data_IF_204977608653
#
_entry.id   IF_204977608653
#
_cell.length_a   1.000
_cell.length_b   1.000
_cell.length_c   1.000
_cell.angle_alpha   90.00
_cell.angle_beta   90.00
_cell.angle_gamma   90.00
#
_symmetry.space_group_name_H-M   'P 1'
#
loop_
_entity.id
_entity.type
_entity.pdbx_description
1 polymer ?
#
# COMPACT_ATOMS: atom_id res chain seq x y z
N UNK A 1 -37.56 -6.74 16.04
CA UNK A 1 -37.87 -5.56 16.65
C UNK A 1 -38.70 -4.99 15.66
N UNK A 2 -39.99 -4.35 16.31
CA UNK A 2 -41.14 -3.38 16.08
C UNK A 2 -40.21 -2.77 14.23
N UNK A 3 -40.88 -2.40 12.95
CA UNK A 3 -40.23 -1.62 12.23
C UNK A 3 -40.13 0.45 12.94
N UNK A 4 -41.11 0.58 13.38
CA UNK A 4 -41.42 2.05 13.80
C UNK A 4 -40.58 2.14 15.10
N UNK A 5 -40.43 1.31 15.40
CA UNK A 5 -39.09 1.36 16.77
C UNK A 5 -37.91 1.83 16.39
N UNK A 6 -37.74 0.92 14.90
CA UNK A 6 -36.42 0.85 14.88
C UNK A 6 -36.21 2.04 13.99
N UNK A 7 -37.34 3.02 13.19
CA UNK A 7 -37.20 4.05 12.67
C UNK A 7 -36.89 5.12 13.87
N UNK A 8 -37.76 5.76 14.96
CA UNK A 8 -37.64 6.00 15.79
C UNK A 8 -36.59 6.08 16.76
N UNK A 9 -35.83 5.09 16.80
CA UNK A 9 -34.14 4.44 17.41
C UNK A 9 -33.44 5.68 16.30
N UNK A 10 -33.50 5.11 15.27
CA UNK A 10 -32.39 5.56 14.21
C UNK A 10 -32.69 7.33 14.09
N UNK A 11 -34.30 7.82 14.19
CA UNK A 11 -34.00 9.31 14.59
C UNK A 11 -33.52 9.66 15.93
N UNK A 12 -33.60 9.48 16.87
CA UNK A 12 -32.70 9.89 18.00
C UNK A 12 -31.31 9.43 18.04
N UNK A 13 -30.68 8.65 17.21
CA UNK A 13 -29.46 8.76 17.00
C UNK A 13 -28.70 9.36 16.03
N UNK A 14 -29.99 9.74 15.00
CA UNK A 14 -29.92 10.96 13.80
C UNK A 14 -30.03 12.54 14.47
N UNK A 15 -30.54 12.29 16.09
CA UNK A 15 -30.69 13.91 16.78
C UNK A 15 -29.44 14.21 17.45
N UNK A 16 -28.40 12.77 17.86
CA UNK A 16 -27.51 12.69 18.82
C UNK A 16 -28.59 12.10 20.32
N UNK A 17 -29.34 12.03 20.01
CA UNK A 17 -30.14 11.43 21.55
C UNK A 17 -30.12 10.22 21.92
N UNK A 18 -28.84 9.55 21.77
CA UNK A 18 -29.03 7.97 22.02
C UNK A 18 -28.82 7.72 23.60
N UNK A 19 -28.50 8.78 24.56
CA UNK A 19 -29.57 8.48 25.90
C UNK A 19 -30.88 7.82 25.77
N UNK A 20 -31.81 8.44 25.14
CA UNK A 20 -33.00 7.98 24.95
C UNK A 20 -32.98 6.15 24.25
N UNK A 21 -32.40 6.26 23.36
CA UNK A 21 -32.03 4.36 22.99
C UNK A 21 -31.34 3.51 24.29
N UNK A 22 -30.64 4.24 25.38
CA UNK A 22 -30.16 3.48 26.15
C UNK A 22 -31.52 3.13 26.66
N UNK A 23 -32.09 4.14 27.55
CA UNK A 23 -33.21 4.43 28.32
C UNK A 23 -34.23 3.26 28.00
N UNK A 24 -34.51 3.10 26.86
CA UNK A 24 -35.48 2.84 26.27
C UNK A 24 -35.30 1.10 26.21
N UNK A 25 -33.91 0.58 25.59
CA UNK A 25 -33.39 -0.69 25.38
C UNK A 25 -32.79 -1.34 26.92
N UNK A 26 -32.65 -0.68 27.91
CA UNK A 26 -32.24 -0.98 28.91
C UNK A 26 -33.69 -1.37 29.59
N UNK A 27 -34.69 -0.99 29.30
CA UNK A 27 -36.23 -1.04 30.29
C UNK A 27 -36.24 -2.59 29.37
N UNK A 28 -35.56 -3.52 28.46
CA UNK A 28 -35.77 -4.43 28.16
C UNK A 28 -34.76 -5.51 29.01
N UNK A 29 -35.78 -6.57 29.59
CA UNK A 29 -34.11 -7.52 30.55
C UNK A 29 -33.36 -7.74 29.81
N UNK A 30 -32.21 -8.39 30.56
CA UNK A 30 -31.16 -8.75 29.46
C UNK A 30 -31.80 -10.37 28.78
N UNK A 31 -32.45 -11.43 29.14
CA UNK A 31 -33.24 -12.33 29.15
C UNK A 31 -34.31 -11.90 27.70
N UNK A 32 -34.75 -11.20 27.73
CA UNK A 32 -35.57 -11.13 26.63
C UNK A 32 -34.86 -9.74 25.22
N UNK A 33 -34.06 -9.03 26.07
CA UNK A 33 -33.48 -9.06 24.41
C UNK A 33 -32.55 -9.67 23.70
N UNK A 34 -32.95 -9.29 22.09
CA UNK A 34 -32.09 -10.37 21.00
C UNK A 34 -31.15 -9.67 20.75
N UNK A 35 -30.28 -10.23 19.67
CA UNK A 35 -29.42 -9.76 18.54
C UNK A 35 -29.77 -8.34 18.35
N UNK A 36 -30.36 -8.15 17.55
CA UNK A 36 -30.44 -6.83 17.20
C UNK A 36 -30.82 -5.50 18.23
N UNK A 37 -31.58 -5.81 19.07
CA UNK A 37 -31.72 -5.23 20.79
C UNK A 37 -30.50 -4.77 21.32
N UNK A 38 -29.59 -5.87 21.46
CA UNK A 38 -28.54 -5.79 22.19
C UNK A 38 -27.25 -5.26 21.34
N UNK A 39 -27.39 -5.09 20.02
CA UNK A 39 -26.66 -4.87 18.97
C UNK A 39 -26.63 -2.84 19.34
N UNK A 40 -28.14 -2.84 18.66
CA UNK A 40 -28.57 -1.45 18.85
C UNK A 40 -27.92 -0.89 20.49
N UNK A 41 -28.66 -1.14 21.52
CA UNK A 41 -28.02 -0.83 22.75
C UNK A 41 -26.70 -0.84 22.78
N UNK A 42 -25.47 -1.35 22.40
CA UNK A 42 -23.98 -1.66 22.24
C UNK A 42 -24.02 0.03 21.16
N UNK A 43 -24.46 -0.04 20.15
CA UNK A 43 -23.85 1.10 19.17
C UNK A 43 -24.37 2.46 19.94
N UNK A 44 -26.17 2.21 20.61
CA UNK A 44 -25.61 3.49 21.53
C UNK A 44 -24.87 4.14 22.62
N UNK A 45 -24.27 3.01 23.40
CA UNK A 45 -23.31 2.88 24.36
C UNK A 45 -21.73 3.22 23.18
N UNK A 46 -21.50 3.12 22.65
CA UNK A 46 -20.39 3.14 21.67
C UNK A 46 -20.70 5.07 21.42
N UNK A 47 -21.84 5.60 20.85
CA UNK A 47 -22.03 7.16 20.70
C UNK A 47 -22.06 7.66 21.84
N UNK A 48 -22.65 7.10 23.53
CA UNK A 48 -22.19 8.49 24.66
C UNK A 48 -20.70 7.95 25.32
N UNK A 49 -19.78 7.32 24.19
CA UNK A 49 -18.38 6.87 24.92
C UNK A 49 -17.90 5.80 26.41
N UNK A 50 -19.34 4.71 26.24
CA UNK A 50 -19.28 4.25 27.38
C UNK A 50 -18.50 2.73 26.64
N UNK A 51 -17.65 2.52 25.88
CA UNK A 51 -17.19 1.47 25.53
C UNK A 51 -16.92 0.55 25.96
N UNK A 52 -16.63 -0.28 27.30
CA UNK A 52 -16.75 -0.92 27.79
C UNK A 52 -17.47 -1.70 28.20
N UNK A 53 -19.19 -0.69 28.36
CA UNK A 53 -20.28 -1.47 27.87
C UNK A 53 -21.02 -1.80 27.14
N UNK A 54 -20.53 -1.54 26.12
CA UNK A 54 -20.81 -1.70 24.09
C UNK A 54 -19.73 -3.41 24.18
N UNK A 55 -18.77 -3.48 24.70
CA UNK A 55 -17.92 -4.44 24.48
C UNK A 55 -18.88 -5.71 25.19
N UNK A 56 -19.02 -5.77 26.40
CA UNK A 56 -19.57 -6.44 27.05
C UNK A 56 -21.40 -7.05 26.28
N UNK A 57 -21.77 -6.22 25.55
CA UNK A 57 -23.15 -6.96 25.23
C UNK A 57 -22.64 -7.39 24.20
N UNK A 58 -21.77 -6.50 23.21
CA UNK A 58 -21.59 -7.32 21.81
C UNK A 58 -21.11 -8.51 22.27
N UNK A 59 -20.36 -8.74 23.24
CA UNK A 59 -19.41 -10.00 23.71
C UNK A 59 -20.42 -11.20 23.90
N UNK A 60 -21.57 -10.79 24.55
CA UNK A 60 -22.46 -11.70 24.92
C UNK A 60 -23.78 -12.12 23.97
N UNK A 61 -23.37 -11.78 22.94
CA UNK A 61 -24.22 -11.81 21.47
C UNK A 61 -22.78 -13.02 20.34
N UNK A 62 -21.70 -12.99 20.88
CA UNK A 62 -20.43 -13.57 19.88
C UNK A 62 -21.06 -14.45 18.88
N UNK A 63 -21.57 -15.27 19.36
CA UNK A 63 -21.60 -16.34 18.65
C UNK A 63 -22.92 -16.31 17.38
N UNK A 64 -23.53 -15.45 17.19
CA UNK A 64 -23.89 -14.76 16.20
C UNK A 64 -23.55 -14.03 15.48
N UNK A 65 -22.83 -12.98 15.96
CA UNK A 65 -22.56 -11.52 15.42
C UNK A 65 -21.37 -11.80 14.53
N UNK A 66 -20.49 -12.57 14.98
CA UNK A 66 -18.70 -12.90 14.10
C UNK A 66 -19.36 -12.66 12.71
N UNK A 67 -20.30 -13.21 12.18
CA UNK A 67 -20.87 -13.39 10.81
C UNK A 67 -21.49 -11.48 10.62
N UNK A 68 -21.60 -10.97 11.09
CA UNK A 68 -22.75 -9.41 11.04
C UNK A 68 -21.79 -8.40 10.88
N UNK A 69 -22.26 -7.86 10.08
CA UNK A 69 -21.13 -6.63 9.88
C UNK A 69 -21.15 -5.40 10.61
N UNK A 70 -22.91 -5.15 11.44
CA UNK A 70 -22.47 -4.30 12.07
C UNK A 70 -22.29 -4.48 13.65
N UNK A 71 -22.05 -5.70 13.64
CA UNK A 71 -21.69 -6.26 15.22
C UNK A 71 -19.86 -6.16 15.32
N UNK A 72 -19.02 -6.47 13.71
CA UNK A 72 -17.89 -6.27 13.75
C UNK A 72 -17.43 -5.05 13.85
N UNK A 73 -18.19 -4.44 12.77
CA UNK A 73 -18.12 -2.45 12.87
C UNK A 73 -18.18 -1.80 14.62
N UNK A 74 -19.38 -2.30 15.04
CA UNK A 74 -19.16 -1.70 16.40
C UNK A 74 -18.46 -2.41 17.68
N UNK A 75 -17.95 -3.73 17.75
CA UNK A 75 -16.65 -4.59 18.17
C UNK A 75 -15.75 -3.52 17.98
N UNK A 76 -15.00 -3.27 16.55
CA UNK A 76 -14.32 -2.22 16.04
C UNK A 76 -14.28 -1.06 16.67
N UNK A 77 -15.39 -0.29 16.58
CA UNK A 77 -15.33 0.73 16.94
C UNK A 77 -15.39 1.14 18.29
N UNK A 78 -15.79 0.33 19.44
CA UNK A 78 -15.14 0.04 20.76
C UNK A 78 -13.83 0.13 21.00
N UNK A 79 -13.50 -0.68 20.40
CA UNK A 79 -12.07 -1.39 20.32
C UNK A 79 -10.83 0.01 20.10
N UNK A 80 -11.05 0.71 19.20
CA UNK A 80 -10.74 1.91 18.55
C UNK A 80 -10.48 3.08 19.67
N UNK A 81 -11.78 3.93 20.05
CA UNK A 81 -11.94 4.64 21.39
C UNK A 81 -11.36 4.37 22.64
N UNK A 82 -11.10 2.69 22.39
CA UNK A 82 -9.95 2.18 23.75
C UNK A 82 -8.73 2.26 23.79
N UNK A 83 -8.18 2.77 22.37
CA UNK A 83 -6.73 2.66 21.69
C UNK A 83 -6.54 1.42 21.30
N UNK A 84 -6.73 0.14 21.58
CA UNK A 84 -6.97 -1.22 21.01
C UNK A 84 -6.72 -1.45 19.79
N UNK A 85 -6.24 -0.67 19.02
CA UNK A 85 -6.14 -0.49 17.52
C UNK A 85 -5.81 -1.91 16.43
N UNK A 86 -5.36 -2.77 17.08
CA UNK A 86 -4.50 -3.53 16.55
C UNK A 86 -5.80 -4.79 16.73
N UNK A 87 -7.13 -4.70 17.57
CA UNK A 87 -8.21 -5.74 18.03
C UNK A 87 -8.82 -5.75 17.20
N UNK A 88 -9.20 -3.67 16.81
CA UNK A 88 -9.95 -3.07 16.13
C UNK A 88 -10.20 -3.24 14.77
N UNK A 89 -8.79 -3.19 14.24
CA UNK A 89 -8.56 -3.31 12.61
C UNK A 89 -9.11 -4.97 12.36
N UNK A 90 -8.38 -5.64 12.83
CA UNK A 90 -9.29 -7.08 12.84
C UNK A 90 -10.97 -7.03 12.75
N UNK A 91 -11.43 -6.55 13.37
CA UNK A 91 -12.89 -6.35 13.66
C UNK A 91 -13.26 -5.57 12.51
N UNK A 92 -12.66 -4.31 12.08
CA UNK A 92 -12.93 -3.75 10.99
C UNK A 92 -12.62 -4.55 9.45
N UNK A 93 -11.56 -4.95 8.95
CA UNK A 93 -11.47 -5.75 8.52
C UNK A 93 -12.40 -7.00 7.95
N UNK A 94 -12.83 -7.85 9.34
CA UNK A 94 -13.88 -8.42 9.25
C UNK A 94 -15.42 -8.14 8.77
N UNK A 95 -15.44 -6.52 8.70
CA UNK A 95 -16.51 -5.80 8.50
C UNK A 95 -16.73 -5.61 7.33
N UNK A 96 -15.64 -5.20 6.53
CA UNK A 96 -15.32 -5.02 4.76
C UNK A 96 -15.18 -6.67 4.56
N UNK A 97 -14.86 -7.38 5.04
CA UNK A 97 -15.06 -8.60 4.07
C UNK A 97 -16.29 -8.87 4.11
N UNK A 98 -16.77 -8.70 4.72
CA UNK A 98 -18.83 -9.40 5.13
C UNK A 98 -19.53 -8.29 4.22
N UNK A 99 -19.28 -6.94 4.07
CA UNK A 99 -19.72 -5.65 3.51
C UNK A 99 -18.45 -4.89 2.84
N UNK A 100 -17.79 -5.18 1.77
CA UNK A 100 -16.99 -4.44 1.12
C UNK A 100 -17.42 -3.41 0.39
N UNK A 101 -16.54 -2.28 0.17
CA UNK A 101 -17.01 -0.87 -0.16
C UNK A 101 -17.84 0.20 0.99
N UNK A 102 -17.95 -0.52 2.34
CA UNK A 102 -18.43 0.93 3.21
C UNK A 102 -17.29 1.56 3.95
N UNK A 103 -18.09 3.42 2.84
CA UNK A 103 -16.40 4.24 3.40
C UNK A 103 -16.64 4.18 5.19
N UNK A 104 -17.53 4.25 5.61
CA UNK A 104 -17.31 4.33 7.41
C UNK A 104 -15.58 3.35 7.60
N UNK A 105 -16.59 1.97 7.24
CA UNK A 105 -15.33 1.26 7.84
C UNK A 105 -14.21 0.77 7.46
N UNK A 106 -14.21 1.59 6.02
CA UNK A 106 -12.82 1.66 5.18
C UNK A 106 -11.69 3.08 6.12
N UNK A 107 -12.94 4.30 6.26
CA UNK A 107 -12.16 5.18 7.08
C UNK A 107 -11.76 4.76 8.30
N UNK A 108 -12.07 3.89 9.19
CA UNK A 108 -11.88 3.30 10.76
C UNK A 108 -10.21 2.00 10.66
N UNK A 109 -10.84 1.83 9.02
CA UNK A 109 -9.44 0.46 8.53
C UNK A 109 -8.54 1.66 8.53
N UNK A 110 -8.36 3.08 7.43
CA UNK A 110 -7.18 4.05 6.99
C UNK A 110 -6.79 4.46 8.66
N UNK A 111 -7.60 4.85 9.49
CA UNK A 111 -7.67 5.33 11.26
C UNK A 111 -6.29 4.65 12.01
N UNK A 112 -6.99 2.59 12.12
CA UNK A 112 -6.29 2.24 12.45
C UNK A 112 -4.68 1.48 12.38
N UNK A 113 -4.53 1.72 11.06
CA UNK A 113 -3.00 1.71 10.14
C UNK A 113 -2.19 2.64 10.20
N UNK A 114 -2.69 3.73 10.71
CA UNK A 114 -2.33 5.56 10.98
C UNK A 114 -1.41 4.86 12.60
N UNK A 115 -2.11 4.41 13.28
CA UNK A 115 -1.96 4.36 14.54
C UNK A 115 -0.98 3.36 14.72
N UNK A 116 -0.74 2.35 13.68
CA UNK A 116 0.41 0.33 13.66
C UNK A 116 1.06 0.81 12.53
N UNK A 117 2.24 1.64 12.59
CA UNK A 117 2.11 2.40 11.33
C UNK A 117 3.40 1.34 10.74
N UNK A 118 3.58 1.06 9.63
CA UNK A 118 4.88 0.31 8.73
C UNK A 118 6.12 0.47 9.42
N UNK A 119 6.28 1.09 9.78
CA UNK A 119 7.82 1.44 10.38
C UNK A 119 7.75 0.53 11.58
N UNK A 120 6.65 0.46 12.37
CA UNK A 120 6.94 -0.01 13.64
C UNK A 120 6.12 -1.62 13.41
N UNK A 121 5.59 -1.88 12.32
CA UNK A 121 5.58 -3.51 12.01
C UNK A 121 6.63 -4.09 11.48
N UNK A 122 7.66 -3.11 10.66
CA UNK A 122 9.34 -3.90 10.24
C UNK A 122 10.06 -3.80 11.17
N UNK A 123 10.00 -2.92 12.26
CA UNK A 123 10.72 -3.02 13.44
C UNK A 123 10.51 -4.58 14.36
N UNK A 124 9.06 -5.19 14.21
CA UNK A 124 8.52 -6.26 15.16
C UNK A 124 8.59 -7.53 14.21
N UNK A 125 8.57 -7.14 13.14
CA UNK A 125 9.17 -8.59 12.59
C UNK A 125 10.34 -8.64 12.06
N UNK A 126 11.92 -7.72 12.01
CA UNK A 126 12.73 -7.47 12.54
C UNK A 126 13.37 -8.18 13.92
N UNK A 127 12.46 -8.24 14.90
CA UNK A 127 13.08 -8.42 16.28
C UNK A 127 12.10 -9.90 16.58
N UNK A 128 11.10 -10.75 15.81
CA UNK A 128 10.90 -11.68 15.45
C UNK A 128 11.61 -12.32 15.04
N UNK A 129 12.62 -12.26 13.85
CA UNK A 129 12.94 -12.83 12.79
C UNK A 129 14.28 -13.00 13.72
N UNK A 130 14.98 -12.11 14.64
CA UNK A 130 16.23 -12.28 15.27
C UNK A 130 16.00 -13.27 16.25
N UNK A 131 14.47 -13.23 16.92
CA UNK A 131 14.26 -14.18 18.28
C UNK A 131 14.23 -15.85 17.48
N UNK A 132 13.77 -15.89 15.80
CA UNK A 132 13.57 -17.15 15.72
C UNK A 132 14.93 -17.76 14.88
N UNK A 133 15.56 -16.60 14.91
CA UNK A 133 16.45 -17.05 13.25
C UNK A 133 17.22 -18.32 13.90
N UNK A 134 17.20 -19.00 14.48
CA UNK A 134 18.07 -20.73 14.77
C UNK A 134 17.11 -21.37 14.34
N UNK A 135 15.57 -21.15 14.46
CA UNK A 135 14.94 -22.29 13.80
C UNK A 135 14.82 -21.76 12.28
N UNK A 136 14.28 -20.78 12.35
CA UNK A 136 14.31 -20.67 10.77
C UNK A 136 15.53 -21.13 9.57
N UNK A 137 17.11 -21.34 10.57
CA UNK A 137 18.27 -21.71 9.82
C UNK A 137 17.89 -23.03 9.26
N UNK A 138 17.69 -23.82 10.59
CA UNK A 138 17.26 -25.14 11.07
C UNK A 138 16.43 -25.53 9.69
N UNK A 139 15.43 -24.98 9.79
CA UNK A 139 14.49 -25.53 8.25
C UNK A 139 15.15 -25.02 6.95
N UNK A 140 15.84 -24.15 6.87
CA UNK A 140 16.77 -23.86 5.87
C UNK A 140 17.46 -24.74 5.12
N UNK A 141 18.05 -25.19 6.27
CA UNK A 141 18.91 -26.17 6.30
C UNK A 141 19.01 -27.78 6.32
N UNK A 142 17.15 -28.06 6.85
CA UNK A 142 16.93 -29.35 6.62
C UNK A 142 15.71 -29.26 5.81
N UNK A 143 15.24 -28.79 4.98
CA UNK A 143 14.70 -28.43 3.39
C UNK A 143 13.56 -29.95 3.81
N UNK A 144 14.17 -31.29 3.91
CA UNK A 144 13.56 -31.96 3.45
C UNK A 144 13.02 -32.99 4.78
N UNK A 145 13.19 -32.55 5.82
CA UNK A 145 12.66 -33.22 7.37
C UNK A 145 11.66 -32.14 7.88
N UNK A 146 11.23 -31.02 7.14
CA UNK A 146 10.36 -30.55 8.08
C UNK A 146 8.82 -30.55 6.70
N UNK A 147 7.26 -30.78 7.03
CA UNK A 147 6.24 -30.55 5.97
C UNK A 147 6.25 -29.11 5.77
N UNK A 148 6.07 -28.70 4.44
CA UNK A 148 6.03 -27.43 3.73
C UNK A 148 5.18 -26.52 4.47
N UNK A 149 3.53 -26.90 4.87
CA UNK A 149 2.54 -26.29 5.74
C UNK A 149 2.97 -25.67 6.81
N UNK A 150 4.23 -26.45 7.75
CA UNK A 150 4.70 -26.37 9.24
C UNK A 150 5.40 -25.25 8.88
N UNK A 151 6.35 -25.42 8.13
CA UNK A 151 7.37 -24.39 7.38
C UNK A 151 6.55 -22.82 7.34
N UNK A 152 6.08 -23.01 6.42
CA UNK A 152 5.53 -21.43 6.06
C UNK A 152 4.33 -20.76 6.83
N UNK A 153 3.64 -22.36 7.73
CA UNK A 153 2.84 -21.27 8.97
C UNK A 153 3.65 -20.65 9.61
N UNK A 154 4.92 -21.18 9.93
CA UNK A 154 5.90 -20.87 11.14
C UNK A 154 6.36 -19.41 10.83
N UNK A 155 6.88 -19.19 9.35
CA UNK A 155 7.29 -18.23 8.63
C UNK A 155 5.94 -16.86 8.97
N UNK A 156 4.98 -17.17 8.12
CA UNK A 156 3.61 -16.49 8.49
C UNK A 156 3.48 -15.56 9.63
N UNK A 157 3.75 -16.43 10.89
CA UNK A 157 3.79 -15.85 12.10
C UNK A 157 4.43 -14.30 12.18
N UNK A 158 5.65 -14.87 11.48
CA UNK A 158 7.02 -13.74 11.41
C UNK A 158 6.13 -12.22 10.13
N UNK A 159 6.23 -12.68 8.91
CA UNK A 159 5.46 -11.91 8.21
C UNK A 159 3.91 -11.33 8.09
N UNK A 160 3.12 -12.04 9.02
CA UNK A 160 2.17 -11.23 9.39
C UNK A 160 2.47 -10.32 10.09
N UNK A 161 3.43 -10.33 10.90
CA UNK A 161 3.35 -8.67 11.42
C UNK A 161 3.64 -7.49 10.88
N UNK A 162 3.83 -7.38 9.30
CA UNK A 162 4.45 -6.32 8.65
C UNK A 162 2.55 -6.23 7.74
N UNK A 163 1.87 -6.93 7.32
CA UNK A 163 0.57 -7.22 6.72
C UNK A 163 0.17 -8.45 6.76
N UNK A 164 -1.66 -8.54 6.18
CA UNK A 164 -1.76 -10.02 5.92
C UNK A 164 -1.35 -11.08 4.64
N UNK A 165 -1.50 -11.56 4.12
CA UNK A 165 -0.94 -12.01 2.37
C UNK A 165 0.16 -11.38 2.34
N UNK A 166 1.54 -11.61 3.02
CA UNK A 166 2.47 -10.97 2.52
C UNK A 166 3.28 -12.44 2.15
N UNK A 167 3.39 -12.38 0.51
CA UNK A 167 3.98 -13.29 -0.51
C UNK A 167 5.42 -13.35 0.05
N UNK A 168 6.62 -14.52 -0.13
CA UNK A 168 7.49 -14.71 0.03
C UNK A 168 8.05 -16.11 -0.57
N UNK A 169 9.27 -15.83 -0.96
CA UNK A 169 9.79 -17.80 -1.35
C UNK A 169 11.05 -17.28 0.10
N UNK A 170 11.71 -19.10 -0.02
CA UNK A 170 12.99 -18.98 1.03
C UNK A 170 13.97 -19.76 -0.18
N UNK A 171 14.74 -19.35 -0.46
CA UNK A 171 15.80 -19.87 -1.17
C UNK A 171 16.98 -20.69 -0.59
N UNK A 172 17.46 -21.77 -0.98
CA UNK A 172 19.01 -21.97 -0.37
C UNK A 172 20.21 -21.58 -0.10
N UNK A 173 20.81 -21.71 0.81
CA UNK A 173 21.75 -20.27 1.21
C UNK A 173 21.16 -19.49 1.87
N UNK A 174 20.48 -19.61 2.58
CA UNK A 174 19.96 -18.45 3.65
C UNK A 174 19.06 -17.56 2.87
N UNK A 175 18.70 -17.38 1.71
CA UNK A 175 17.76 -16.53 0.82
C UNK A 175 16.10 -16.20 1.10
N UNK A 176 16.28 -15.14 1.06
CA UNK A 176 14.57 -14.80 1.61
C UNK A 176 14.32 -13.87 0.80
N UNK A 177 12.98 -14.06 0.29
CA UNK A 177 12.77 -12.77 -1.52
C UNK A 177 11.37 -12.48 -1.06
N UNK A 178 11.44 -11.22 -0.77
CA UNK A 178 9.76 -11.00 -0.60
C UNK A 178 9.21 -10.83 -2.61
N UNK A 179 7.68 -11.24 -2.46
CA UNK A 179 7.30 -11.23 -3.66
C UNK A 179 6.20 -10.07 -3.87
N UNK A 180 6.10 -9.07 -4.88
CA UNK A 180 5.20 -8.37 -5.51
C UNK A 180 3.99 -8.71 -5.93
N UNK A 181 3.78 -9.60 -6.36
CA UNK A 181 3.32 -10.69 -7.09
C UNK A 181 1.91 -9.27 -7.68
N UNK A 182 2.79 -8.28 -8.68
CA UNK A 182 2.09 -7.54 -9.45
C UNK A 182 1.67 -6.18 -9.16
N UNK A 183 1.91 -5.98 -7.36
CA UNK A 183 1.15 -5.09 -6.98
C UNK A 183 2.47 -4.15 -6.90
N UNK A 184 2.07 -2.66 -7.53
CA UNK A 184 3.09 -1.30 -7.49
C UNK A 184 3.59 -1.23 -6.16
N UNK A 185 2.83 -0.98 -5.47
CA UNK A 185 3.23 -0.47 -3.55
C UNK A 185 4.27 -0.93 -3.19
N UNK A 186 4.55 -2.33 -3.09
CA UNK A 186 5.34 -3.27 -2.65
C UNK A 186 6.59 -2.82 -3.29
N UNK A 187 6.89 -2.27 -4.53
CA UNK A 187 8.15 -1.68 -5.04
C UNK A 187 8.41 -0.83 -3.93
N UNK A 188 7.80 0.13 -3.32
CA UNK A 188 8.24 1.04 -2.52
C UNK A 188 7.66 1.01 -0.78
N UNK A 189 7.69 -0.26 -0.30
CA UNK A 189 7.16 -0.91 0.79
C UNK A 189 8.47 -1.71 0.98
N UNK A 190 8.88 -2.83 0.59
CA UNK A 190 10.22 -3.75 0.20
C UNK A 190 11.38 -3.12 0.71
N UNK A 191 12.02 -2.71 0.03
CA UNK A 191 12.84 -1.60 -0.02
C UNK A 191 13.30 -0.97 1.12
N UNK A 192 12.72 -0.59 1.65
CA UNK A 192 12.62 0.11 3.33
C UNK A 192 12.46 -1.20 4.45
N UNK A 193 11.82 -2.01 4.63
CA UNK A 193 11.75 -3.36 5.52
C UNK A 193 13.26 -3.95 5.01
N UNK A 194 13.85 -3.94 3.76
CA UNK A 194 15.16 -4.68 3.39
C UNK A 194 15.97 -3.55 4.41
N UNK A 195 16.25 -2.50 4.43
CA UNK A 195 16.99 -1.33 4.84
C UNK A 195 17.22 -1.33 6.06
N UNK A 196 16.11 -1.63 7.05
CA UNK A 196 16.10 -2.09 8.18
C UNK A 196 16.34 -2.90 8.50
N UNK A 197 17.15 -3.91 7.75
CA UNK A 197 17.37 -5.52 7.99
C UNK A 197 18.97 -5.28 9.83
N UNK A 198 18.99 -5.58 10.63
CA UNK A 198 19.33 -5.79 11.70
C UNK A 198 20.90 -6.41 11.71
N UNK A 199 22.26 -5.72 11.36
CA UNK A 199 23.32 -6.18 11.01
C UNK A 199 24.27 -7.27 11.44
N UNK A 200 23.58 -7.96 12.26
CA UNK A 200 23.44 -9.44 13.51
C UNK A 200 23.05 -10.24 12.19
N UNK A 201 22.50 -10.27 11.51
CA UNK A 201 22.09 -11.00 10.04
C UNK A 201 22.42 -11.64 8.83
N UNK A 202 23.12 -10.11 8.56
CA UNK A 202 23.69 -9.90 7.32
C UNK A 202 25.03 -10.37 6.88
N UNK A 203 25.77 -11.08 7.51
CA UNK A 203 26.52 -11.96 6.83
C UNK A 203 26.06 -13.55 6.66
N UNK A 204 25.21 -13.99 7.26
CA UNK A 204 24.47 -15.26 7.00
C UNK A 204 22.93 -15.00 6.25
N UNK A 205 22.31 -14.11 6.11
CA UNK A 205 21.23 -14.20 5.24
C UNK A 205 20.87 -12.82 4.10
N UNK A 206 20.57 -13.44 3.16
CA UNK A 206 20.30 -12.24 1.85
C UNK A 206 18.83 -12.18 1.93
N UNK A 207 18.16 -11.26 2.09
CA UNK A 207 16.97 -10.48 1.61
C UNK A 207 16.97 -9.75 0.65
N UNK A 208 16.30 -9.90 -0.33
CA UNK A 208 15.84 -9.20 -1.26
C UNK A 208 14.21 -8.89 -1.42
N UNK A 209 13.77 -7.19 -1.62
CA UNK A 209 12.78 -6.89 -1.50
C UNK A 209 11.67 -7.46 -2.81
N UNK A 210 12.28 -7.96 -3.65
CA UNK A 210 11.23 -8.60 -4.52
C UNK A 210 12.00 -9.69 -5.36
N UNK A 211 11.89 -10.17 -6.31
CA UNK A 211 12.34 -11.09 -7.01
C UNK A 211 13.52 -10.73 -8.41
N UNK A 212 14.49 -11.12 -8.00
CA UNK A 212 15.91 -10.71 -9.12
C UNK A 212 16.10 -11.18 -10.50
N UNK A 213 15.53 -11.95 -10.85
CA UNK A 213 15.18 -12.76 -12.18
C UNK A 213 16.40 -13.92 -12.17
N UNK A 214 16.60 -14.45 -12.67
CA UNK A 214 17.67 -15.75 -12.88
C UNK A 214 18.16 -16.02 -14.14
N UNK A 215 19.33 -15.93 -14.54
CA UNK A 215 19.29 -16.38 -16.25
C UNK A 215 19.30 -17.85 -16.53
N UNK A 216 19.30 -19.00 -15.49
CA UNK A 216 19.73 -20.45 -15.36
C UNK A 216 18.31 -20.58 -15.24
N UNK A 217 18.31 -21.92 -16.80
CA UNK A 217 17.05 -22.93 -17.16
C UNK A 217 16.57 -23.45 -15.94
N UNK A 218 15.40 -23.98 -15.80
CA UNK A 218 14.72 -24.97 -15.23
C UNK A 218 13.51 -25.61 -15.34
N UNK A 219 12.88 -26.25 -14.81
CA UNK A 219 11.81 -27.19 -15.34
C UNK A 219 10.63 -25.90 -14.39
N UNK A 220 9.61 -25.46 -15.06
CA UNK A 220 8.28 -25.04 -14.56
C UNK A 220 7.41 -25.84 -14.65
N UNK A 221 6.13 -26.31 -13.54
CA UNK A 221 5.12 -27.22 -13.50
C UNK A 221 3.80 -26.37 -13.00
N UNK A 222 3.22 -26.11 -14.01
CA UNK A 222 1.67 -25.55 -13.64
C UNK A 222 0.47 -25.88 -14.29
N UNK A 223 -0.73 -26.12 -13.86
CA UNK A 223 -1.63 -26.68 -14.82
C UNK A 223 -1.86 -27.66 -15.62
N UNK A 224 -0.90 -29.00 -14.85
CA UNK A 224 -0.54 -29.53 -15.86
C UNK A 224 0.57 -29.72 -16.89
N UNK A 225 1.47 -29.32 -16.93
CA UNK A 225 2.27 -28.28 -18.30
C UNK A 225 3.35 -28.66 -17.68
N UNK A 226 4.74 -28.94 -17.81
CA UNK A 226 5.54 -28.97 -17.22
C UNK A 226 6.64 -28.44 -18.63
N UNK A 227 7.31 -27.28 -18.44
CA UNK A 227 7.90 -26.80 -19.26
C UNK A 227 9.14 -26.17 -19.08
N UNK A 228 10.41 -26.44 -19.51
CA UNK A 228 11.89 -26.21 -19.58
C UNK A 228 11.68 -24.60 -20.03
N UNK A 229 12.37 -23.68 -19.54
CA UNK A 229 12.12 -22.02 -19.33
C UNK A 229 13.13 -21.90 -21.28
N UNK A 230 14.09 -23.05 -21.36
CA UNK A 230 15.07 -22.80 -22.72
C UNK A 230 13.99 -23.30 -24.22
N UNK A 231 12.63 -24.24 -23.91
CA UNK A 231 11.91 -23.42 -24.95
C UNK A 231 10.65 -23.41 -24.84
N UNK A 232 10.48 -21.80 -24.19
CA UNK A 232 9.73 -21.02 -23.92
C UNK A 232 10.53 -19.67 -25.22
N UNK A 233 9.78 -19.51 -25.68
CA UNK A 233 10.34 -18.53 -27.13
C UNK A 233 9.56 -17.36 -26.85
N UNK A 234 10.22 -16.22 -27.26
CA UNK A 234 9.92 -14.82 -26.53
C UNK A 234 10.66 -13.85 -27.56
N UNK A 235 9.75 -12.91 -27.93
CA UNK A 235 10.03 -11.68 -28.99
C UNK A 235 9.99 -10.82 -28.27
N UNK A 236 10.90 -9.66 -28.21
CA UNK A 236 10.38 -8.36 -27.71
C UNK A 236 10.68 -7.41 -28.37
N UNK A 237 9.75 -6.65 -29.01
CA UNK A 237 9.64 -5.01 -29.49
C UNK A 237 10.12 -4.18 -29.17
N UNK A 238 10.82 -3.05 -28.91
CA UNK A 238 11.34 -2.09 -28.17
C UNK A 238 10.47 -0.90 -28.72
N UNK A 239 10.18 -0.08 -27.68
CA UNK A 239 9.56 1.49 -28.29
C UNK A 239 10.46 1.96 -27.67
N UNK A 240 10.89 2.82 -28.55
CA UNK A 240 11.98 3.59 -27.84
C UNK A 240 11.29 5.23 -27.19
N UNK A 241 10.14 5.50 -27.19
CA UNK A 241 9.35 6.79 -26.90
C UNK A 241 8.84 6.61 -26.02
N UNK A 242 8.18 5.17 -25.42
CA UNK A 242 7.53 4.48 -24.09
C UNK A 242 8.94 4.40 -23.32
N UNK A 243 9.87 3.81 -23.89
CA UNK A 243 10.97 3.34 -23.35
C UNK A 243 11.00 2.05 -22.01
N UNK A 244 9.80 1.09 -23.66
CA UNK A 244 9.36 -0.17 -23.05
C UNK A 244 9.26 -1.28 -24.17
N UNK A 245 8.88 -2.48 -23.77
CA UNK A 245 8.73 -3.62 -24.32
C UNK A 245 7.46 -4.29 -24.52
N UNK A 246 7.24 -4.47 -25.75
CA UNK A 246 6.13 -5.52 -25.74
C UNK A 246 6.63 -7.06 -25.80
N UNK A 247 6.31 -7.84 -25.23
CA UNK A 247 6.94 -9.24 -25.42
C UNK A 247 5.50 -10.24 -26.00
N UNK A 248 6.36 -10.81 -26.97
CA UNK A 248 5.40 -12.41 -27.60
C UNK A 248 6.08 -12.96 -27.29
N UNK A 249 5.09 -13.71 -26.97
CA UNK A 249 5.61 -15.84 -26.65
C UNK A 249 4.90 -16.77 -27.17
N UNK A 250 5.84 -17.98 -27.12
CA UNK A 250 5.47 -19.39 -27.90
C UNK A 250 5.82 -20.27 -26.87
N UNK A 251 5.38 -20.83 -26.31
CA UNK A 251 5.72 -23.16 -26.30
C UNK A 251 4.50 -23.38 -26.42
N UNK A 252 4.45 -25.17 -27.08
CA UNK A 252 3.45 -25.79 -27.34
C UNK A 252 2.17 -26.00 -26.47
N UNK A 253 3.18 -26.45 -24.89
CA UNK A 253 2.31 -26.60 -23.99
C UNK A 253 1.24 -25.57 -23.49
N UNK A 254 2.16 -24.30 -23.15
CA UNK A 254 1.84 -23.24 -22.61
C UNK A 254 0.25 -22.27 -23.57
N UNK A 255 0.36 -22.69 -24.75
CA UNK A 255 -0.29 -22.42 -25.39
C UNK A 255 -1.26 -23.21 -25.96
N UNK A 256 -1.39 -24.17 -25.62
CA UNK A 256 -2.59 -25.22 -25.79
C UNK A 256 -3.74 -25.19 -24.51
N UNK A 257 -3.63 -24.56 -23.02
CA UNK A 257 -4.08 -24.13 -22.15
C UNK A 257 -5.02 -23.24 -22.38
N UNK A 258 -5.88 -23.19 -21.69
CA UNK A 258 -6.63 -22.00 -21.79
C UNK A 258 -6.55 -20.47 -21.74
N UNK A 259 -6.43 -19.54 -22.29
CA UNK A 259 -6.11 -18.78 -22.66
C UNK A 259 -5.16 -17.41 -21.48
N UNK A 260 -5.93 -17.35 -20.45
CA UNK A 260 -5.98 -16.95 -18.82
C UNK A 260 -4.85 -17.31 -18.56
N UNK A 261 -5.14 -19.18 -17.90
CA UNK A 261 -3.94 -19.89 -17.92
C UNK A 261 -2.58 -19.82 -18.43
N UNK A 262 -2.62 -19.81 -19.64
CA UNK A 262 -1.32 -19.91 -20.37
C UNK A 262 -0.84 -18.33 -20.23
N UNK A 263 -1.24 -17.21 -20.59
CA UNK A 263 -1.20 -16.11 -20.20
C UNK A 263 -0.68 -16.00 -18.61
N UNK A 264 -1.42 -16.49 -17.99
CA UNK A 264 -0.75 -16.30 -16.30
C UNK A 264 0.38 -17.05 -15.84
N UNK A 265 0.41 -18.51 -16.07
CA UNK A 265 1.89 -19.08 -16.74
C UNK A 265 3.16 -18.58 -17.25
N UNK A 266 2.65 -18.04 -18.37
CA UNK A 266 3.96 -16.90 -19.09
C UNK A 266 3.85 -16.04 -18.23
N UNK A 267 3.60 -14.78 -17.19
CA UNK A 267 3.96 -14.35 -16.57
C UNK A 267 4.48 -14.48 -15.29
N UNK A 268 4.00 -15.60 -14.61
CA UNK A 268 5.05 -16.22 -13.72
C UNK A 268 6.34 -16.61 -14.35
N UNK A 269 6.64 -17.26 -15.42
CA UNK A 269 7.75 -17.50 -15.97
C UNK A 269 8.86 -16.41 -16.20
N UNK A 270 7.79 -15.49 -16.95
CA UNK A 270 8.75 -14.03 -17.34
C UNK A 270 9.58 -13.53 -15.89
N UNK A 271 8.64 -13.49 -15.48
CA UNK A 271 9.05 -12.58 -13.93
C UNK A 271 9.98 -13.38 -12.90
N UNK A 272 10.01 -14.88 -13.37
CA UNK A 272 11.04 -15.48 -12.56
C UNK A 272 12.10 -14.97 -13.42
N UNK A 273 11.99 -15.06 -14.68
CA UNK A 273 13.51 -15.00 -15.10
C UNK A 273 14.35 -13.66 -15.25
N UNK A 274 13.14 -12.53 -16.14
CA UNK A 274 13.18 -11.27 -15.56
C UNK A 274 14.06 -10.29 -14.76
N UNK A 275 12.84 -10.90 -13.68
CA UNK A 275 12.71 -10.32 -12.00
C UNK A 275 11.45 -9.46 -11.99
N UNK A 276 11.09 -9.06 -10.91
CA UNK A 276 9.58 -8.31 -10.87
C UNK A 276 9.81 -6.70 -11.26
N UNK A 277 11.26 -6.29 -10.76
CA UNK A 277 11.48 -4.74 -11.40
C UNK A 277 11.74 -4.57 -12.47
N UNK A 278 12.60 -5.18 -13.85
CA UNK A 278 12.13 -5.40 -14.67
C UNK A 278 10.76 -5.26 -15.54
N UNK A 279 10.29 -6.41 -15.36
CA UNK A 279 8.86 -7.09 -15.88
C UNK A 279 8.26 -5.66 -15.91
N UNK A 280 8.40 -5.23 -14.36
CA UNK A 280 7.14 -3.91 -14.12
C UNK A 280 7.68 -2.69 -14.79
N UNK A 281 8.59 -2.57 -14.70
CA UNK A 281 9.03 -1.29 -15.55
C UNK A 281 9.04 -1.30 -17.33
N UNK A 282 9.92 -2.10 -17.66
CA UNK A 282 10.20 -2.22 -18.83
C UNK A 282 9.28 -3.79 -20.13
N UNK A 283 7.99 -4.22 -19.35
CA UNK A 283 7.22 -4.79 -20.08
C UNK A 283 5.69 -4.28 -20.34
N UNK A 284 5.45 -3.84 -21.05
CA UNK A 284 4.11 -2.94 -21.02
C UNK A 284 3.37 -3.72 -21.79
N UNK A 285 3.24 -5.03 -22.49
CA UNK A 285 2.58 -5.46 -22.68
C UNK A 285 3.12 -7.31 -23.52
N UNK A 286 2.19 -7.86 -23.29
CA UNK A 286 2.12 -9.58 -23.34
C UNK A 286 1.28 -9.85 -24.72
N UNK A 287 2.37 -10.39 -25.62
CA UNK A 287 1.11 -11.42 -26.21
C UNK A 287 1.64 -12.62 -26.51
N UNK A 288 0.33 -13.78 -26.92
CA UNK A 288 0.52 -14.99 -27.39
C UNK A 288 0.45 -14.96 -28.71
N UNK A 289 1.76 -15.51 -29.35
CA UNK A 289 1.48 -16.19 -30.93
C UNK A 289 1.29 -17.72 -30.90
N UNK A 290 0.55 -17.75 -32.20
CA UNK A 290 -0.09 -19.21 -32.87
C UNK A 290 1.19 -20.16 -32.99
N UNK A 291 2.49 -19.44 -33.37
CA UNK A 291 3.71 -19.99 -34.05
C UNK A 291 4.86 -20.25 -33.56
N UNK A 292 5.53 -20.67 -33.54
CA UNK A 292 7.17 -20.28 -33.55
C UNK A 292 7.61 -19.25 -35.10
N UNK A 293 8.11 -17.81 -34.41
CA UNK A 293 8.16 -17.35 -35.67
C UNK A 293 9.97 -16.66 -35.68
N UNK A 294 10.16 -15.73 -36.86
CA UNK A 294 11.65 -15.78 -36.93
C UNK A 294 12.10 -14.50 -36.34
N UNK A 295 12.98 -14.64 -35.64
CA UNK A 295 13.47 -13.54 -34.64
C UNK A 295 13.19 -13.79 -33.28
N UNK A 296 12.39 -14.89 -32.76
CA UNK A 296 12.30 -15.25 -31.35
C UNK A 296 13.37 -16.22 -31.00
N UNK A 297 13.18 -15.65 -29.89
CA UNK A 297 14.74 -16.35 -28.58
C UNK A 297 13.97 -16.94 -27.65
N UNK A 298 14.88 -17.70 -26.83
CA UNK A 298 14.97 -18.19 -25.48
C UNK A 298 14.50 -17.95 -24.65
N UNK A 299 13.46 -17.70 -23.63
CA UNK A 299 13.15 -16.83 -22.72
C UNK A 299 13.76 -16.63 -21.13
N UNK A 300 15.21 -16.97 -20.89
CA UNK A 300 16.21 -16.99 -20.60
C UNK A 300 17.47 -15.68 -20.84
N UNK A 301 17.25 -16.04 -21.84
CA UNK A 301 17.89 -14.28 -22.49
C UNK A 301 16.96 -13.33 -22.82
N UNK A 302 16.27 -13.17 -22.48
CA UNK A 302 15.44 -12.03 -22.45
C UNK A 302 16.01 -10.62 -20.87
N UNK A 303 16.16 -10.89 -20.93
CA UNK A 303 16.71 -10.24 -19.25
C UNK A 303 18.03 -9.24 -20.09
N UNK A 304 19.04 -10.46 -20.67
CA UNK A 304 19.93 -9.79 -21.77
C UNK A 304 20.06 -9.25 -22.79
N UNK A 305 18.62 -9.48 -23.20
CA UNK A 305 17.94 -8.83 -24.90
C UNK A 305 17.66 -7.42 -24.00
N UNK A 306 16.98 -7.25 -23.51
CA UNK A 306 15.76 -6.07 -22.67
C UNK A 306 17.82 -4.81 -22.01
N UNK A 307 18.22 -5.54 -21.58
CA UNK A 307 19.88 -4.89 -20.39
C UNK A 307 20.30 -4.21 -21.92
N UNK A 308 20.58 -4.93 -22.41
CA UNK A 308 21.33 -4.88 -23.79
C UNK A 308 20.94 -3.61 -24.65
N UNK A 309 19.39 -3.99 -24.68
CA UNK A 309 18.89 -3.02 -25.71
C UNK A 309 18.66 -1.03 -25.28
N UNK A 310 18.14 -1.42 -23.54
CA UNK A 310 18.39 0.05 -23.20
C UNK A 310 18.98 0.77 -23.31
N UNK A 311 20.47 -0.37 -23.24
CA UNK A 311 22.18 0.59 -23.21
C UNK A 311 22.69 0.76 -24.59
N UNK A 312 22.17 -0.01 -25.31
CA UNK A 312 22.71 0.07 -26.71
C UNK A 312 21.82 1.62 -27.64
N UNK A 313 20.56 1.64 -27.09
CA UNK A 313 19.52 3.19 -27.15
C UNK A 313 20.36 4.20 -25.84
N UNK A 314 20.86 4.10 -25.34
CA UNK A 314 21.86 5.24 -24.68
C UNK A 314 20.93 5.37 -23.06
N UNK A 315 20.17 4.04 -22.62
CA UNK A 315 19.05 4.28 -21.59
C UNK A 315 20.26 3.94 -20.36
N UNK A 316 19.58 4.67 -19.52
CA UNK A 316 20.12 4.03 -17.92
C UNK A 316 19.07 2.67 -17.39
N UNK A 317 19.54 1.41 -17.04
CA UNK A 317 18.36 0.29 -16.49
C UNK A 317 18.11 0.95 -15.52
N UNK A 318 16.86 0.37 -14.56
CA UNK A 318 16.02 1.13 -13.13
C UNK A 318 16.03 -0.57 -13.09
N UNK A 319 15.94 -1.68 -12.27
CA UNK A 319 15.35 -2.44 -11.37
C UNK A 319 14.45 -1.97 -10.18
N UNK A 320 14.69 -0.63 -9.99
CA UNK A 320 14.05 -0.07 -8.47
C UNK A 320 12.62 0.66 -9.26
N UNK A 321 11.56 1.00 -9.19
CA UNK A 321 10.57 1.81 -9.89
C UNK A 321 10.12 3.03 -8.82
N UNK A 322 11.15 3.35 -7.77
CA UNK A 322 10.50 5.02 -7.02
C UNK A 322 12.26 5.17 -7.47
N UNK A 323 13.20 4.79 -8.32
CA UNK A 323 14.02 5.90 -8.03
C UNK A 323 14.03 6.35 -10.02
N UNK A 324 13.18 6.31 -10.53
CA UNK A 324 12.56 7.03 -11.69
C UNK A 324 11.84 7.60 -11.62
N UNK A 325 11.87 9.18 -11.95
CA UNK A 325 11.00 9.93 -11.80
C UNK A 325 10.50 10.64 -13.69
N UNK A 326 9.17 11.12 -13.76
CA UNK A 326 8.65 11.42 -15.07
C UNK A 326 8.17 12.47 -14.73
N UNK A 327 8.07 13.40 -15.84
CA UNK A 327 7.13 14.26 -15.67
C UNK A 327 5.72 14.41 -16.17
N UNK A 328 4.85 15.08 -15.51
CA UNK A 328 3.47 14.88 -16.63
C UNK A 328 3.18 16.54 -16.54
N UNK A 329 2.14 16.80 -17.35
CA UNK A 329 1.24 17.96 -17.48
C UNK A 329 -0.18 17.96 -17.55
N UNK A 330 -0.83 18.92 -16.70
CA UNK A 330 -2.11 18.76 -17.07
C UNK A 330 -2.57 20.26 -17.67
N UNK A 331 -4.03 20.40 -17.58
CA UNK A 331 -4.51 21.55 -18.30
C UNK A 331 -5.35 21.95 -16.61
N UNK A 332 -4.91 22.67 -15.87
CA UNK A 332 -5.73 23.31 -15.01
C UNK A 332 -7.34 23.72 -14.92
N UNK A 333 -8.05 23.88 -14.30
CA UNK A 333 -9.36 23.24 -13.96
C UNK A 333 -9.74 24.17 -12.56
N UNK A 334 -11.15 24.70 -12.75
CA UNK A 334 -11.56 25.66 -11.34
C UNK A 334 -12.00 24.37 -10.67
N UNK A 335 -11.98 23.98 -9.89
CA UNK A 335 -12.19 23.00 -8.84
C UNK A 335 -12.42 23.16 -7.57
N UNK A 336 -13.47 22.64 -6.33
CA UNK A 336 -13.15 22.68 -5.20
C UNK A 336 -12.31 21.88 -4.20
N UNK A 337 -12.50 20.32 -5.24
CA UNK A 337 -11.05 19.50 -5.02
C UNK A 337 -9.63 19.99 -4.87
N UNK A 338 -8.40 19.75 -4.53
CA UNK A 338 -7.16 20.28 -4.49
C UNK A 338 -6.30 19.72 -5.59
N UNK A 339 -5.36 20.28 -6.53
CA UNK A 339 -4.50 19.73 -7.16
C UNK A 339 -5.15 19.60 -8.31
N UNK A 340 -6.40 20.37 -8.85
CA UNK A 340 -7.10 20.68 -10.29
C UNK A 340 -6.26 21.89 -10.64
N UNK A 341 -5.65 22.54 -9.95
CA UNK A 341 -4.83 23.48 -10.76
C UNK A 341 -3.46 23.57 -10.70
N UNK A 342 -3.04 22.21 -10.73
CA UNK A 342 -1.88 21.58 -11.88
C UNK A 342 -1.42 21.74 -12.47
N UNK A 343 -0.25 22.67 -13.28
CA UNK A 343 -0.31 22.33 -14.49
C UNK A 343 1.20 21.84 -15.14
N UNK A 344 2.22 21.64 -14.03
CA UNK A 344 3.28 20.63 -14.55
C UNK A 344 3.67 19.83 -13.13
N UNK A 345 3.89 18.55 -13.17
CA UNK A 345 4.47 18.13 -12.06
C UNK A 345 5.44 16.74 -12.17
N UNK A 346 6.26 16.25 -11.43
CA UNK A 346 7.32 15.29 -11.22
C UNK A 346 7.15 13.89 -10.12
N UNK A 347 7.06 13.24 -10.86
CA UNK A 347 6.11 11.95 -9.73
C UNK A 347 7.30 10.56 -10.42
N UNK A 348 7.73 9.76 -9.04
CA UNK A 348 8.33 8.70 -9.25
C UNK A 348 6.95 7.59 -9.25
N UNK A 349 6.13 7.87 -8.86
CA UNK A 349 4.33 6.33 -8.46
C UNK A 349 3.39 7.34 -9.45
N UNK A 350 3.34 7.10 -10.89
CA UNK A 350 2.43 7.79 -11.68
C UNK A 350 0.72 7.30 -11.09
N UNK A 351 1.17 6.06 -10.92
CA UNK A 351 -0.47 5.48 -10.23
C UNK A 351 -0.85 5.76 -9.50
N UNK A 352 -0.07 6.41 -8.86
CA UNK A 352 -0.75 7.12 -7.25
C UNK A 352 -1.73 8.50 -7.78
N UNK A 353 -1.08 9.28 -8.94
CA UNK A 353 -0.84 10.19 -9.55
C UNK A 353 -2.57 10.42 -10.38
N UNK A 354 -2.15 9.14 -10.94
CA UNK A 354 -3.51 8.87 -12.05
C UNK A 354 -4.85 8.19 -11.47
N UNK A 355 -4.44 7.40 -10.27
CA UNK A 355 -5.45 7.13 -9.50
C UNK A 355 -6.42 8.47 -8.73
N UNK A 356 -5.49 9.45 -8.21
CA UNK A 356 -5.92 10.87 -7.43
C UNK A 356 -7.12 11.08 -8.50
N UNK A 357 -6.79 11.56 -9.57
CA UNK A 357 -8.22 12.48 -10.59
C UNK A 357 -9.10 11.08 -11.13
N UNK A 358 -8.90 9.95 -10.99
CA UNK A 358 -10.06 9.08 -11.33
C UNK A 358 -11.06 8.80 -10.48
N UNK A 359 -10.40 9.43 -8.92
CA UNK A 359 -10.94 9.33 -7.52
C UNK A 359 -11.04 8.06 -7.01
N UNK A 360 -10.02 7.12 -7.96
CA UNK A 360 -9.82 5.79 -7.20
C UNK A 360 -8.76 5.74 -5.97
N UNK A 361 -9.32 4.61 -4.59
CA UNK A 361 -8.62 4.89 -3.83
C UNK A 361 -7.81 3.39 -3.79
N UNK A 362 -7.73 2.60 -3.86
CA UNK A 362 -7.40 1.36 -4.55
C UNK A 362 -6.25 1.13 -4.26
N UNK A 363 -5.55 1.73 -4.76
CA UNK A 363 -3.34 1.73 -4.44
C UNK A 363 -3.69 2.43 -2.95
N UNK A 364 -4.39 3.38 -2.80
CA UNK A 364 -4.49 4.07 -1.15
C UNK A 364 -4.03 3.26 -0.48
N UNK A 365 -5.53 2.61 -0.70
CA UNK A 365 -5.96 1.40 0.53
C UNK A 365 -5.24 0.33 0.60
N UNK A 366 -4.21 -0.23 -0.24
CA UNK A 366 -3.32 -1.10 -0.37
C UNK A 366 -2.31 -0.64 0.25
N UNK A 367 -1.63 0.12 -0.19
CA UNK A 367 -0.51 1.18 0.90
C UNK A 367 -0.78 1.29 2.49
N UNK A 368 -2.50 2.03 2.81
CA UNK A 368 -2.88 1.64 3.55
C UNK A 368 -2.87 0.51 4.25
N UNK A 369 -2.80 -0.91 4.00
CA UNK A 369 -3.23 -1.95 4.44
C UNK A 369 -1.69 -2.35 5.04
N UNK A 370 -0.79 -1.84 4.98
CA UNK A 370 1.04 -2.20 5.11
C UNK A 370 1.27 -1.43 6.38
N UNK A 371 0.19 -0.18 7.00
CA UNK A 371 0.19 0.60 7.46
C UNK A 371 1.18 1.92 7.02
N UNK A 372 1.33 2.31 6.00
CA UNK A 372 1.51 3.54 5.26
C UNK A 372 0.94 4.28 4.47
N UNK A 373 1.39 5.53 4.60
CA UNK A 373 -0.10 6.57 4.01
C UNK A 373 0.44 7.54 2.89
N UNK A 374 0.29 7.68 2.12
CA UNK A 374 0.58 8.52 0.63
C UNK A 374 -0.19 9.40 0.98
N UNK A 375 0.71 10.83 1.04
CA UNK A 375 0.44 12.47 1.31
C UNK A 375 0.50 13.26 0.31
N UNK A 376 0.28 14.81 0.62
CA UNK A 376 1.01 15.34 -0.07
C UNK A 376 0.70 16.34 1.13
N UNK A 377 1.29 17.68 1.08
CA UNK A 377 2.30 18.91 1.57
C UNK A 377 1.46 19.90 0.74
N UNK A 378 0.89 20.77 1.09
CA UNK A 378 0.40 21.77 -0.30
C UNK A 378 0.82 23.22 0.44
N UNK A 379 1.22 24.14 -0.53
CA UNK A 379 1.52 25.41 0.49
C UNK A 379 0.71 26.60 -0.81
N UNK A 380 0.07 27.92 -0.51
CA UNK A 380 -0.42 28.85 -1.71
C UNK A 380 0.57 29.36 -1.72
N UNK A 381 0.52 30.13 -2.92
CA UNK A 381 1.48 31.07 -3.14
C UNK A 381 0.94 32.03 -4.38
N UNK A 382 0.81 33.06 -4.16
CA UNK A 382 0.75 34.61 -5.15
C UNK A 382 1.25 34.32 -6.92
N UNK A 383 0.39 34.25 -7.60
CA UNK A 383 0.68 33.89 -9.02
C UNK A 383 1.19 35.42 -9.85
N UNK A 384 2.27 36.00 -8.98
CA UNK A 384 2.18 37.27 -9.98
C UNK A 384 3.13 37.44 -10.96
N UNK A 385 4.41 36.90 -10.98
CA UNK A 385 5.01 36.66 -12.49
C UNK A 385 5.65 35.64 -12.76
N UNK A 386 6.88 35.24 -13.94
CA UNK A 386 7.16 34.06 -14.17
C UNK A 386 8.33 33.79 -13.24
N UNK A 387 8.85 35.01 -13.00
CA UNK A 387 10.05 35.05 -12.23
C UNK A 387 9.59 34.65 -10.49
N UNK A 388 8.97 35.08 -10.15
CA UNK A 388 8.24 34.74 -9.46
C UNK A 388 7.60 33.40 -8.60
N UNK A 389 7.19 32.60 -9.60
CA UNK A 389 6.80 31.22 -9.93
C UNK A 389 7.94 30.32 -10.15
N UNK A 390 9.34 31.16 -10.73
CA UNK A 390 11.07 30.18 -10.67
C UNK A 390 11.36 30.15 -9.46
N UNK A 391 11.11 31.55 -8.97
CA UNK A 391 11.50 31.63 -7.05
C UNK A 391 10.80 30.86 -6.06
N UNK A 392 9.18 30.38 -6.20
CA UNK A 392 8.14 30.00 -5.34
C UNK A 392 8.99 28.01 -5.83
N UNK A 393 9.10 27.91 -7.08
CA UNK A 393 9.57 26.54 -7.44
C UNK A 393 10.94 25.90 -7.14
N UNK A 394 11.80 26.56 -6.99
CA UNK A 394 13.23 26.75 -6.71
C UNK A 394 13.23 26.29 -4.51
N UNK A 395 12.39 27.21 -4.49
CA UNK A 395 11.96 27.06 -3.20
C UNK A 395 11.31 25.38 -2.78
N UNK A 396 10.61 25.05 -3.41
CA UNK A 396 9.72 24.08 -3.15
C UNK A 396 10.82 22.70 -3.03
N UNK A 397 11.53 22.50 -4.40
CA UNK A 397 12.56 21.82 -4.51
C UNK A 397 13.52 21.89 -3.15
N UNK A 398 14.19 23.29 -2.59
CA UNK A 398 15.19 23.17 -1.67
C UNK A 398 14.41 22.57 -0.17
N UNK A 399 13.07 22.63 -0.11
CA UNK A 399 12.02 22.17 0.98
C UNK A 399 12.15 20.67 0.52
N UNK A 400 11.91 20.11 -0.30
CA UNK A 400 11.87 19.07 -0.58
C UNK A 400 12.71 18.15 -0.14
N UNK A 401 13.74 18.27 -0.52
CA UNK A 401 15.09 18.03 -0.23
C UNK A 401 15.94 18.56 0.90
N UNK A 402 15.30 19.35 1.59
CA UNK A 402 15.54 19.53 3.12
C UNK A 402 15.05 18.28 3.66
N UNK A 403 13.38 18.45 3.85
CA UNK A 403 12.82 17.47 4.15
C UNK A 403 13.34 15.95 3.89
N UNK A 404 13.59 15.53 2.68
CA UNK A 404 13.99 14.36 2.19
C UNK A 404 15.46 13.90 3.29
N UNK A 405 16.31 14.72 3.10
CA UNK A 405 17.68 14.38 3.98
C UNK A 405 17.18 14.87 5.39
N UNK A 406 16.63 15.33 6.27
CA UNK A 406 16.68 15.80 7.42
C UNK A 406 15.69 15.04 8.28
N UNK A 407 14.73 14.37 7.13
CA UNK A 407 13.49 13.58 8.42
C UNK A 407 13.62 12.24 7.42
N UNK A 408 13.14 12.07 6.52
CA UNK A 408 12.63 11.03 5.87
C UNK A 408 13.93 9.69 5.50
N UNK A 409 15.06 10.34 5.52
CA UNK A 409 16.24 9.16 4.94
C UNK A 409 17.22 8.81 6.37
N UNK A 410 16.81 10.29 7.68
CA UNK A 410 17.59 10.17 8.88
C UNK A 410 17.05 9.60 9.63
N UNK A 411 15.57 9.87 9.56
CA UNK A 411 14.84 8.81 10.71
C UNK A 411 14.25 7.57 10.21
N UNK A 412 14.30 7.55 8.95
CA UNK A 412 13.58 6.30 8.06
C UNK A 412 11.69 6.54 7.89
N UNK A 413 11.35 7.77 7.60
CA UNK A 413 9.82 8.32 8.10
C UNK A 413 9.03 7.95 6.75
N UNK A 414 9.17 7.87 5.89
CA UNK A 414 8.92 7.42 4.39
C UNK A 414 10.03 7.88 2.94
N UNK A 415 9.39 8.20 2.03
CA UNK A 415 9.98 8.51 0.54
C UNK A 415 9.27 9.70 0.00
N UNK A 416 9.95 10.85 -0.68
CA UNK A 416 9.55 11.26 -1.57
C UNK A 416 9.50 10.96 -3.01
N UNK A 417 8.04 11.04 -2.95
CA UNK A 417 7.19 10.47 -4.24
C UNK A 417 7.80 11.68 -5.38
N UNK A 418 7.48 12.83 -5.09
CA UNK A 418 8.03 14.13 -6.02
C UNK A 418 6.86 15.43 -5.88
N UNK A 419 6.50 16.20 -6.37
CA UNK A 419 5.25 16.98 -6.47
C UNK A 419 5.18 17.68 -7.83
N UNK A 420 4.46 18.98 -7.32
CA UNK A 420 3.71 19.56 -8.46
C UNK A 420 3.78 21.62 -8.19
N UNK A 421 3.72 21.45 -9.31
CA UNK A 421 3.30 23.27 -9.02
C UNK A 421 2.19 23.32 -10.11
N UNK A 422 1.09 23.87 -9.29
CA UNK A 422 -0.14 24.44 -9.91
C UNK A 422 -0.49 26.22 -10.03
N UNK A 423 -1.55 26.57 -10.47
CA UNK A 423 -1.92 28.09 -10.70
C UNK A 423 -1.42 28.45 -9.72
N UNK A 424 -2.25 28.49 -8.07
CA UNK A 424 -2.42 29.03 -6.70
C UNK A 424 -1.36 27.99 -5.66
N UNK A 425 -0.92 27.18 -5.85
CA UNK A 425 -0.73 25.97 -4.99
C UNK A 425 0.41 25.22 -5.70
N UNK A 426 1.59 25.06 -4.51
CA UNK A 426 2.29 23.93 -4.69
C UNK A 426 2.56 22.57 -3.85
N UNK A 427 2.41 21.25 -4.29
CA UNK A 427 2.61 20.50 -3.75
C UNK A 427 4.09 19.10 -3.57
N UNK A 428 4.25 18.97 -2.81
CA UNK A 428 5.23 17.68 -2.29
C UNK A 428 4.25 16.42 -2.08
N UNK A 429 4.85 15.42 -2.46
CA UNK A 429 4.34 14.24 -2.32
C UNK A 429 5.00 12.96 -1.55
N UNK A 430 4.30 12.40 -0.84
CA UNK A 430 5.15 11.61 -0.14
C UNK A 430 4.53 10.41 0.47
N UNK A 431 5.11 9.29 0.40
CA UNK A 431 5.10 8.17 0.86
C UNK A 431 5.26 7.96 2.13
N UNK A 432 4.61 8.08 3.66
CA UNK A 432 5.09 7.60 4.44
C UNK A 432 4.87 6.69 5.64
N UNK A 433 6.06 6.10 6.06
CA UNK A 433 5.71 4.54 6.87
C UNK A 433 5.64 4.76 8.42
N UNK A 434 5.51 6.08 8.69
CA UNK A 434 5.16 6.66 10.18
C UNK A 434 4.95 7.77 10.16
N UNK A 435 3.41 8.45 10.13
CA UNK A 435 2.83 10.12 10.16
C UNK A 435 2.90 10.46 10.91
N UNK A 436 2.69 9.90 12.27
CA UNK A 436 3.11 10.39 13.50
C UNK A 436 4.68 10.91 13.97
N UNK A 437 5.24 10.35 13.39
CA UNK A 437 6.97 10.23 13.71
C UNK A 437 7.36 11.59 12.59
N UNK A 438 6.65 11.44 10.88
CA UNK A 438 7.07 12.80 10.42
C UNK A 438 6.38 13.96 10.70
N UNK A 439 4.98 13.54 11.27
CA UNK A 439 4.33 15.00 11.75
C UNK A 439 5.31 16.06 12.77
N UNK A 440 5.76 15.12 13.83
CA UNK A 440 6.72 15.59 14.95
C UNK A 440 7.81 15.82 14.37
N UNK A 441 8.56 15.87 13.30
CA UNK A 441 9.82 16.06 12.79
C UNK A 441 9.83 17.11 11.40
N UNK A 442 8.46 17.42 10.58
CA UNK A 442 7.77 18.46 9.43
C UNK A 442 7.86 19.58 9.90
N UNK A 443 6.68 19.82 11.41
CA UNK A 443 6.26 20.94 11.74
C UNK A 443 6.91 21.94 12.21
N UNK A 444 8.25 21.51 13.04
CA UNK A 444 8.96 22.56 13.32
C UNK A 444 10.11 23.07 11.63
N UNK A 445 10.25 22.66 11.21
CA UNK A 445 10.90 22.68 10.08
C UNK A 445 10.13 23.66 8.89
N UNK A 446 8.49 23.39 8.45
CA UNK A 446 7.62 24.16 8.39
C UNK A 446 7.55 25.87 8.86
N UNK A 447 8.02 26.03 10.30
CA UNK A 447 7.74 26.77 10.93
C UNK A 447 8.60 27.86 10.45
N UNK A 448 9.95 27.55 10.28
CA UNK A 448 11.06 28.43 9.77
C UNK A 448 10.87 29.15 8.19
N UNK A 449 9.38 29.00 7.82
CA UNK A 449 9.13 29.41 6.37
C UNK A 449 7.38 30.33 6.73
N UNK A 450 7.50 31.61 7.49
CA UNK A 450 6.38 32.19 8.07
C UNK A 450 5.59 33.19 6.81
N UNK A 451 6.38 32.81 5.90
CA UNK A 451 5.63 33.35 4.53
C UNK A 451 4.82 32.32 3.79
N UNK A 452 5.08 31.31 4.45
CA UNK A 452 3.78 29.91 3.73
C UNK A 452 3.20 29.28 4.84
N UNK A 453 1.65 29.24 4.31
CA UNK A 453 0.84 28.54 5.42
C UNK A 453 0.75 27.23 4.88
N UNK A 454 1.20 25.94 5.07
CA UNK A 454 1.36 24.29 5.21
C UNK A 454 0.18 24.13 5.36
N UNK A 455 -0.36 23.31 4.41
CA UNK A 455 -1.15 21.91 4.56
C UNK A 455 -0.97 20.75 4.26
N UNK A 456 -1.30 19.34 5.48
CA UNK A 456 -1.52 18.22 4.63
C UNK A 456 -2.75 17.68 3.85
N UNK A 457 -2.72 16.69 3.04
CA UNK A 457 -3.87 16.02 3.02
C UNK A 457 -3.57 14.41 2.44
N UNK A 458 -4.64 13.70 2.50
CA UNK A 458 -4.41 12.59 1.99
C UNK A 458 -4.10 12.56 0.57
N UNK A 459 -3.74 11.29 -0.19
CA UNK A 459 -3.28 11.85 -1.75
C UNK A 459 -4.85 10.89 -1.99
N UNK A 460 -5.99 11.64 -2.04
CA UNK A 460 -7.34 11.33 -2.09
C UNK A 460 -8.49 12.61 -2.57
N UNK A 461 -8.70 12.45 -3.25
CA UNK A 461 -10.57 13.53 -3.09
C UNK A 461 -11.39 13.44 -2.36
N UNK A 462 -12.04 14.81 -1.85
CA UNK A 462 -13.04 14.68 -0.74
C UNK A 462 -12.34 14.31 0.79
N UNK A 463 -11.21 14.36 1.02
CA UNK A 463 -10.54 13.97 2.45
C UNK A 463 -10.48 15.78 2.85
N UNK A 464 -9.60 15.88 4.33
CA UNK A 464 -9.73 17.30 5.02
C UNK A 464 -8.49 17.30 4.85
N UNK A 465 -8.44 18.78 4.87
CA UNK A 465 -6.94 19.59 4.48
C UNK A 465 -6.76 20.03 6.29
N UNK A 466 -5.52 19.35 6.45
CA UNK A 466 -5.12 19.65 8.03
C UNK A 466 -4.19 20.51 7.54
N UNK A 467 -4.72 22.22 8.06
CA UNK A 467 -3.32 23.03 8.54
C UNK A 467 -2.59 22.73 9.32
N UNK A 468 -1.20 23.13 8.80
CA UNK A 468 -0.01 22.69 9.60
C UNK A 468 0.87 23.97 10.31
N UNK A 469 0.89 25.21 9.41
CA UNK A 469 1.15 26.27 10.40
C UNK A 469 0.29 27.27 9.38
N UNK A 470 0.35 28.32 10.38
CA UNK A 470 0.11 29.61 9.77
C UNK A 470 1.00 30.83 9.07
N UNK A 471 0.68 31.37 7.82
CA UNK A 471 1.77 32.20 7.38
C UNK A 471 1.09 33.99 8.08
N UNK A 472 2.54 33.96 8.57
CA UNK A 472 2.60 35.56 9.42
C UNK A 472 1.90 36.45 8.49
N UNK A 473 0.98 36.69 8.73
CA UNK A 473 0.42 38.28 8.00
C UNK A 473 1.46 39.32 8.17
N UNK A 474 1.80 40.15 7.41
CA UNK A 474 2.88 41.13 7.57
C UNK A 474 1.56 42.19 7.93
N UNK A 475 2.31 42.78 8.96
CA UNK A 475 1.65 43.83 9.76
C UNK A 475 1.33 45.21 9.13
N UNK A 476 0.37 45.30 8.84
CA UNK A 476 -0.36 45.97 7.77
C UNK A 476 -0.91 47.44 8.60
#
# INVERSE_FOLDING_TARGET
MDKKLKQQINSWTGANEDRKVIDLLEGISPADRGFEETGLLARAYNYVGEYEKALVLLESIREVGEQDTNWNFRMGYALYYLDRNKEALSYFTKADELTPEDEDTIEFIRQCNMRIPFKSRVDAFWSWFVQNEAELSRMVENRGEYDSETSIGFIEQGVGLIAKDVHFNIGGNYEFTFSVEGEAHLFYLYPYLISRMPESLRDKWHFFPYNQGVDTSFEFRMHGVNVNMENVYVYAKYDEERNDFTVSFYEKGLCSLPEEQGYGSFYIMMELMLGEGLAFRYVSNVERADRLEEGMFSLPALRGYIVKTLKDNGKEVFENPKDVFVSYQLEPEENDELRYDVAIGSTSFSNLVSQYYENNTTLLDKINHYGAQAVFLAFPYNNISAEHRKTVLDFRYALEDRIEKEILDTDGLGLLLGGAMGTCCCYMDFLLYDVKGFMEKVLPVLREYPQYSFYLSDFRQHCQLIKLTDAEMEGC
#
